data_IF_740411484312
#
_entry.id   IF_740411484312
#
_cell.length_a   1.000
_cell.length_b   1.000
_cell.length_c   1.000
_cell.angle_alpha   90.00
_cell.angle_beta   90.00
_cell.angle_gamma   90.00
#
_symmetry.space_group_name_H-M   'P 1'
#
loop_
_entity.id
_entity.type
_entity.pdbx_description
1 polymer ?
#
# COMPACT_ATOMS: atom_id res chain seq x y z
N UNK A 1 33.58 4.15 11.33
CA UNK A 1 33.35 3.17 10.61
C UNK A 1 33.46 1.78 11.57
N UNK A 2 32.55 1.05 11.57
CA UNK A 2 32.99 -0.35 12.09
C UNK A 2 33.82 -1.37 11.28
N UNK A 3 34.66 -1.30 12.19
CA UNK A 3 35.89 -2.60 11.09
C UNK A 3 35.26 -4.19 11.85
N UNK A 4 35.14 -4.92 10.75
CA UNK A 4 34.88 -6.42 10.81
C UNK A 4 36.21 -6.93 11.07
N UNK A 5 36.65 -7.60 12.34
CA UNK A 5 37.88 -8.67 12.00
C UNK A 5 37.76 -9.35 11.14
N UNK A 6 36.93 -9.73 10.51
CA UNK A 6 36.81 -10.86 9.71
C UNK A 6 37.16 -10.00 8.09
N UNK A 7 36.97 -8.97 7.94
CA UNK A 7 37.09 -8.28 6.49
C UNK A 7 38.26 -7.59 6.46
N UNK A 8 39.08 -7.38 6.85
CA UNK A 8 40.46 -6.32 6.59
C UNK A 8 40.08 -5.16 5.35
N UNK A 9 39.80 -5.70 4.83
CA UNK A 9 39.55 -4.91 3.27
C UNK A 9 38.39 -4.07 3.01
N UNK A 10 36.97 -4.46 3.93
CA UNK A 10 36.38 -4.08 3.80
C UNK A 10 35.67 -3.12 4.82
N UNK A 11 35.47 -1.71 4.45
CA UNK A 11 34.87 -1.01 5.85
C UNK A 11 33.56 -0.64 5.22
N UNK A 12 32.64 -1.18 6.04
CA UNK A 12 31.35 -0.30 6.28
C UNK A 12 30.67 0.77 6.76
N UNK A 13 30.04 0.91 6.03
CA UNK A 13 29.24 2.33 6.87
C UNK A 13 28.13 1.77 7.63
N UNK A 14 27.53 2.66 8.68
CA UNK A 14 26.80 2.49 10.48
C UNK A 14 25.45 1.86 9.81
N UNK A 15 25.03 1.92 8.32
CA UNK A 15 23.79 1.37 7.70
C UNK A 15 24.05 0.25 7.05
N UNK A 16 25.32 -0.25 7.08
CA UNK A 16 25.36 -1.68 7.06
C UNK A 16 25.91 -2.64 7.45
N UNK A 17 25.81 -2.14 8.61
CA UNK A 17 26.39 -3.31 9.92
C UNK A 17 25.21 -3.11 10.54
N UNK A 18 24.92 -4.30 11.75
CA UNK A 18 23.30 -4.08 12.67
C UNK A 18 23.40 -3.79 13.47
N UNK A 19 22.93 -2.90 14.01
CA UNK A 19 22.92 -2.02 15.25
C UNK A 19 23.24 -1.88 16.69
N UNK A 20 24.36 -2.04 17.16
CA UNK A 20 25.29 -2.46 18.34
C UNK A 20 26.18 -3.55 18.72
N UNK A 21 26.16 -3.89 16.90
CA UNK A 21 27.40 -5.06 16.51
C UNK A 21 28.72 -4.08 16.53
N UNK A 22 29.92 -4.89 17.29
CA UNK A 22 31.44 -4.54 17.51
C UNK A 22 31.20 -3.00 17.47
N UNK A 23 31.97 -2.07 17.12
CA UNK A 23 32.00 -0.38 17.29
C UNK A 23 30.88 0.05 16.37
N UNK A 24 30.36 -0.50 15.82
CA UNK A 24 28.82 0.13 15.73
C UNK A 24 27.36 0.76 16.31
N UNK A 25 27.50 1.74 16.31
CA UNK A 25 26.15 2.59 17.56
C UNK A 25 24.97 1.33 17.78
N UNK A 26 24.17 1.19 19.10
CA UNK A 26 22.82 0.72 19.52
C UNK A 26 21.94 1.47 18.74
N UNK A 27 21.24 0.35 18.28
CA UNK A 27 19.79 1.52 17.79
C UNK A 27 19.17 2.70 18.57
N UNK A 28 18.94 3.70 17.85
CA UNK A 28 18.40 4.88 18.76
C UNK A 28 16.92 5.14 17.91
N UNK A 29 16.08 5.50 19.34
CA UNK A 29 14.84 5.79 19.36
C UNK A 29 14.60 7.12 17.89
N UNK A 30 15.17 8.11 17.92
CA UNK A 30 15.46 8.92 16.80
C UNK A 30 16.03 8.80 15.47
N UNK A 31 16.42 7.96 15.56
CA UNK A 31 17.24 7.54 14.08
C UNK A 31 17.02 5.77 13.51
N UNK A 32 16.54 5.32 12.55
CA UNK A 32 16.67 4.50 11.73
C UNK A 32 17.82 4.78 10.27
N UNK A 33 18.92 3.80 10.92
CA UNK A 33 19.63 4.21 9.91
C UNK A 33 19.59 3.92 8.46
N UNK A 34 20.26 4.89 7.07
CA UNK A 34 19.39 3.98 6.22
C UNK A 34 20.65 5.44 5.08
N UNK A 35 21.11 4.86 3.95
CA UNK A 35 22.04 5.38 2.83
C UNK A 35 21.20 6.78 2.42
N UNK A 36 21.87 7.29 2.22
CA UNK A 36 21.54 8.62 2.03
C UNK A 36 21.13 8.15 0.27
N UNK A 37 19.58 9.09 0.21
CA UNK A 37 18.53 8.65 -1.00
C UNK A 37 19.03 10.39 -1.86
N UNK A 38 19.90 10.92 -2.20
CA UNK A 38 19.64 12.05 -2.82
C UNK A 38 19.11 12.45 -4.09
N UNK A 39 18.49 11.18 -4.89
CA UNK A 39 17.76 11.08 -6.24
C UNK A 39 16.38 11.74 -6.14
N UNK A 40 15.94 11.46 -4.82
CA UNK A 40 14.46 11.36 -4.38
C UNK A 40 14.32 12.56 -2.75
N UNK A 41 14.30 13.80 -3.68
CA UNK A 41 13.50 14.75 -2.24
C UNK A 41 12.02 15.43 -2.51
N UNK A 42 11.97 15.76 -1.27
CA UNK A 42 10.51 16.65 -1.63
C UNK A 42 10.56 17.57 -0.65
N UNK A 43 9.49 18.64 -0.79
CA UNK A 43 9.21 19.50 -0.08
C UNK A 43 7.72 20.08 0.19
N UNK A 44 7.38 20.90 0.48
CA UNK A 44 5.59 21.42 1.16
C UNK A 44 5.03 21.54 -0.04
N UNK A 45 5.58 22.22 -1.08
CA UNK A 45 4.83 21.96 -2.35
C UNK A 45 4.85 20.82 -3.43
N UNK A 46 5.92 19.76 -2.93
CA UNK A 46 6.24 18.35 -4.22
C UNK A 46 4.23 17.86 -4.06
N UNK A 47 3.98 17.78 -4.92
CA UNK A 47 2.21 16.91 -4.93
C UNK A 47 2.42 15.58 -5.03
N UNK A 48 2.09 15.24 -4.05
CA UNK A 48 2.07 13.98 -3.28
C UNK A 48 0.55 13.44 -3.76
N UNK A 49 0.54 11.69 -4.21
CA UNK A 49 -0.34 10.94 -4.14
C UNK A 49 0.00 10.17 -3.47
N UNK A 50 -0.82 9.51 -2.66
CA UNK A 50 -1.18 8.14 -1.68
C UNK A 50 -2.04 6.93 -1.97
N UNK A 51 -1.95 5.24 -2.18
CA UNK A 51 -3.01 4.60 -1.98
C UNK A 51 -2.15 3.43 -1.57
N UNK A 52 -3.10 2.72 -0.34
CA UNK A 52 -2.33 1.79 -0.49
C UNK A 52 -3.68 1.19 0.80
N UNK A 53 -2.72 -0.07 1.77
CA UNK A 53 -3.47 -0.53 3.09
C UNK A 53 -3.69 0.57 4.17
N UNK A 54 -4.21 0.25 5.28
CA UNK A 54 -4.54 1.00 6.41
C UNK A 54 -3.67 2.11 6.53
N UNK A 55 -2.36 1.28 6.90
CA UNK A 55 -0.83 2.44 6.97
C UNK A 55 -1.04 3.53 5.90
N UNK A 56 -1.46 3.69 4.41
CA UNK A 56 -1.36 4.71 3.76
C UNK A 56 -2.08 6.02 3.94
N UNK A 57 -3.03 5.45 5.02
CA UNK A 57 -3.87 6.46 5.63
C UNK A 57 -3.35 7.51 6.49
N UNK A 58 -2.27 6.69 7.13
CA UNK A 58 -1.66 7.10 8.23
C UNK A 58 -0.67 8.11 7.92
N UNK A 59 0.56 7.62 6.64
CA UNK A 59 0.87 8.62 6.11
C UNK A 59 0.48 9.69 5.18
N UNK A 60 -1.00 9.72 5.00
CA UNK A 60 -1.83 10.58 4.72
C UNK A 60 -1.95 12.29 5.58
N UNK A 61 -2.49 11.32 6.30
CA UNK A 61 -3.00 12.29 7.83
C UNK A 61 -1.61 12.92 8.24
N UNK A 62 -0.50 12.35 8.21
CA UNK A 62 0.87 12.91 8.93
C UNK A 62 1.14 14.23 7.53
N UNK A 63 1.35 14.01 6.13
CA UNK A 63 1.64 14.57 5.14
C UNK A 63 0.47 15.68 5.39
N UNK A 64 -0.46 15.58 5.47
CA UNK A 64 -1.42 16.72 5.23
C UNK A 64 -0.94 17.76 6.96
N UNK A 65 -0.90 16.74 7.71
CA UNK A 65 -0.90 17.78 9.47
C UNK A 65 0.81 18.85 9.17
N UNK A 66 1.41 17.79 8.66
CA UNK A 66 2.92 18.75 8.30
C UNK A 66 2.40 19.61 6.51
N UNK A 67 1.10 20.17 6.79
CA UNK A 67 1.04 21.30 5.42
C UNK A 67 2.14 20.48 3.70
N UNK A 68 2.34 18.90 3.84
CA UNK A 68 2.95 18.76 2.33
C UNK A 68 1.52 19.08 1.45
N UNK A 69 1.59 19.07 0.15
CA UNK A 69 0.63 19.27 -0.97
C UNK A 69 0.60 18.44 -1.34
N UNK A 70 -0.51 17.57 -0.57
CA UNK A 70 -1.30 16.01 -0.36
C UNK A 70 -2.61 16.69 -1.45
N UNK A 71 -2.38 15.54 -2.64
CA UNK A 71 -3.54 15.83 -3.40
C UNK A 71 -4.44 15.14 -3.17
N UNK A 72 -5.58 15.78 -3.23
CA UNK A 72 -7.33 15.21 -2.44
C UNK A 72 -8.22 15.43 -3.49
N UNK A 73 -8.76 14.24 -4.43
CA UNK A 73 -9.51 14.06 -5.04
C UNK A 73 -10.65 13.76 -4.04
N UNK A 74 -11.89 14.01 -4.44
CA UNK A 74 -13.59 13.35 -3.84
C UNK A 74 -13.23 14.02 -2.30
N UNK A 75 -12.36 14.55 -1.66
CA UNK A 75 -12.56 14.75 -0.33
C UNK A 75 -13.67 14.47 0.54
N UNK A 76 -14.65 14.73 0.18
CA UNK A 76 -16.36 14.39 0.95
C UNK A 76 -16.54 13.21 0.39
N UNK A 77 -16.00 12.16 0.03
CA UNK A 77 -16.28 11.11 -0.19
C UNK A 77 -15.63 9.97 0.85
N UNK A 78 -16.85 9.21 1.83
CA UNK A 78 -15.88 8.49 2.23
C UNK A 78 -14.85 7.63 2.01
N UNK A 79 -14.69 7.09 0.79
CA UNK A 79 -14.04 6.18 0.32
C UNK A 79 -12.67 6.56 0.09
N UNK A 80 -12.45 8.22 0.26
CA UNK A 80 -11.19 8.85 -0.05
C UNK A 80 -10.63 9.04 0.82
N UNK A 81 -10.71 8.47 2.42
CA UNK A 81 -9.72 8.57 3.86
C UNK A 81 -8.80 7.91 4.07
N UNK A 82 -8.60 6.81 3.06
CA UNK A 82 -7.03 6.10 3.00
C UNK A 82 -6.14 6.57 1.93
N UNK A 83 -6.71 7.53 0.84
CA UNK A 83 -5.98 7.15 -0.52
C UNK A 83 -5.86 8.94 -0.77
N UNK A 84 -5.45 9.15 -2.28
CA UNK A 84 -5.66 10.77 -2.80
C UNK A 84 -7.05 10.94 -3.72
N UNK A 85 -7.90 9.93 -4.05
CA UNK A 85 -8.96 9.63 -4.45
C UNK A 85 -10.01 8.88 -4.00
N UNK A 86 -10.77 8.75 -4.17
CA UNK A 86 -12.11 7.78 -3.41
C UNK A 86 -11.72 6.00 -4.00
N UNK A 87 -10.59 5.56 -3.67
CA UNK A 87 -10.13 4.22 -4.39
C UNK A 87 -10.22 3.22 -2.95
N UNK A 88 -10.33 3.64 -2.00
CA UNK A 88 -10.77 3.32 -0.53
C UNK A 88 -9.30 2.54 -0.44
N UNK A 89 -9.39 1.35 0.27
CA UNK A 89 -8.45 0.77 0.84
C UNK A 89 -7.88 -0.18 -0.14
N UNK A 90 -6.46 -0.09 -0.40
CA UNK A 90 -6.31 -1.16 -1.79
C UNK A 90 -5.18 -1.85 -1.05
N UNK A 91 -5.87 -3.36 -0.51
CA UNK A 91 -4.67 -4.27 0.33
C UNK A 91 -3.79 -4.77 -1.19
N UNK A 92 -4.10 -5.75 -1.72
CA UNK A 92 -2.93 -6.22 -2.22
C UNK A 92 -2.76 -5.29 -3.97
N UNK A 93 -1.40 -5.95 -4.46
CA UNK A 93 -1.39 -5.65 -5.54
C UNK A 93 -2.41 -5.34 -7.28
N UNK A 94 -3.45 -6.47 -7.06
CA UNK A 94 -4.23 -6.37 -8.00
C UNK A 94 -5.32 -5.70 -7.75
N UNK A 95 -5.69 -5.09 -7.13
CA UNK A 95 -6.80 -4.42 -6.70
C UNK A 95 -5.81 -2.94 -7.06
N UNK A 96 -4.96 -2.75 -6.75
CA UNK A 96 -3.93 -1.70 -7.29
C UNK A 96 -4.06 -1.32 -8.83
N UNK A 97 -3.26 -2.42 -9.34
CA UNK A 97 -3.31 -2.26 -10.87
C UNK A 97 -4.70 -1.98 -11.18
N UNK A 98 -5.52 -2.64 -11.28
CA UNK A 98 -7.10 -2.47 -11.66
C UNK A 98 -7.47 -1.17 -11.19
N UNK A 99 -7.29 -0.32 -10.35
CA UNK A 99 -7.48 0.91 -10.40
C UNK A 99 -6.48 1.91 -11.42
N UNK A 100 -4.62 1.56 -11.97
CA UNK A 100 -4.81 2.27 -13.22
C UNK A 100 -5.17 1.67 -14.63
N UNK A 101 -5.63 0.37 -14.37
CA UNK A 101 -6.10 0.17 -15.42
C UNK A 101 -7.32 0.58 -15.86
N UNK A 102 -8.23 0.59 -14.70
CA UNK A 102 -9.84 1.68 -15.29
C UNK A 102 -9.85 3.03 -15.38
N UNK A 103 -8.73 3.34 -14.88
CA UNK A 103 -8.47 4.57 -14.97
C UNK A 103 -7.59 5.26 -16.21
N UNK A 104 -6.94 4.29 -16.62
CA UNK A 104 -6.04 4.86 -17.63
C UNK A 104 -6.14 4.31 -18.83
N UNK A 105 -7.05 2.70 -18.99
CA UNK A 105 -6.75 1.86 -20.26
C UNK A 105 -7.92 1.27 -19.94
N UNK A 106 -8.23 0.30 -21.42
CA UNK A 106 -9.37 -0.50 -20.91
C UNK A 106 -9.78 -1.45 -19.95
N UNK A 107 -11.06 -1.34 -19.00
CA UNK A 107 -11.12 -2.08 -18.18
C UNK A 107 -12.33 -2.51 -18.11
N UNK A 108 -12.77 -3.68 -18.56
CA UNK A 108 -13.99 -4.30 -18.66
C UNK A 108 -14.43 -5.90 -18.08
N UNK A 109 -14.28 -5.68 -16.47
CA UNK A 109 -15.05 -7.10 -15.82
C UNK A 109 -16.17 -7.78 -16.72
N UNK A 110 -16.31 -8.76 -16.52
CA UNK A 110 -17.63 -9.41 -17.27
C UNK A 110 -18.76 -9.15 -16.26
N UNK A 111 -18.37 -9.10 -14.81
CA UNK A 111 -19.22 -8.55 -14.00
C UNK A 111 -18.92 -6.56 -13.31
N UNK A 112 -19.53 -6.15 -13.82
CA UNK A 112 -19.10 -4.73 -13.27
C UNK A 112 -19.85 -4.75 -12.13
N UNK A 113 -20.94 -4.93 -11.96
CA UNK A 113 -21.64 -4.62 -10.60
C UNK A 113 -22.40 -5.56 -9.87
N UNK A 114 -22.63 -5.49 -8.66
CA UNK A 114 -22.72 -6.80 -7.78
C UNK A 114 -24.65 -5.92 -7.91
N UNK A 115 -25.48 -6.59 -7.88
CA UNK A 115 -27.35 -6.23 -7.11
C UNK A 115 -27.61 -7.28 -6.17
N UNK A 116 -27.75 -7.01 -5.51
CA UNK A 116 -28.01 -7.30 -4.15
C UNK A 116 -29.20 -8.17 -3.81
N UNK A 117 -29.35 -9.40 -3.57
CA UNK A 117 -30.74 -10.51 -4.15
C UNK A 117 -31.92 -10.11 -3.61
N UNK A 118 -31.96 -9.60 -2.25
CA UNK A 118 -32.67 -9.27 -1.79
C UNK A 118 -34.02 -7.72 -1.30
N UNK A 119 -32.38 -6.64 -1.12
CA UNK A 119 -32.95 -5.29 -1.35
C UNK A 119 -32.42 -4.62 -2.89
N UNK A 120 -32.39 -5.26 -3.63
CA UNK A 120 -31.94 -4.66 -4.92
C UNK A 120 -30.63 -3.66 -5.17
N UNK A 121 -30.01 -3.79 -4.09
CA UNK A 121 -28.93 -2.35 -3.95
C UNK A 121 -28.27 -3.00 -4.98
N UNK A 122 -27.49 -1.93 -5.60
CA UNK A 122 -26.17 -2.08 -6.99
C UNK A 122 -24.96 -1.37 -5.94
N UNK A 123 -24.11 -2.56 -6.01
CA UNK A 123 -22.83 -2.74 -5.18
C UNK A 123 -21.41 -2.50 -6.32
N UNK A 124 -20.84 -1.91 -5.57
CA UNK A 124 -19.33 -2.02 -6.79
C UNK A 124 -18.57 -3.12 -5.86
N UNK A 125 -17.98 -3.91 -6.71
CA UNK A 125 -17.39 -5.46 -5.89
C UNK A 125 -15.60 -4.63 -6.28
N UNK A 126 -15.19 -3.85 -6.62
CA UNK A 126 -14.12 -3.55 -6.92
C UNK A 126 -13.82 -2.46 -5.58
N UNK A 127 -14.40 -1.74 -5.14
CA UNK A 127 -14.41 -0.43 -4.22
C UNK A 127 -14.84 -0.80 -2.89
N UNK A 128 -14.51 -0.54 -2.18
CA UNK A 128 -14.94 -1.16 -0.74
C UNK A 128 -16.34 -0.74 0.32
N UNK A 129 -17.59 -1.27 -0.40
CA UNK A 129 -18.66 -0.97 0.09
C UNK A 129 -19.05 0.43 -0.37
N UNK A 130 -19.07 0.49 -1.78
CA UNK A 130 -19.31 1.77 -2.27
C UNK A 130 -21.34 0.83 -2.95
N UNK A 131 -22.13 1.86 -2.74
CA UNK A 131 -23.57 1.09 -2.80
C UNK A 131 -24.40 2.20 -3.72
N UNK A 132 -25.02 1.91 -4.37
CA UNK A 132 -25.78 3.08 -5.26
C UNK A 132 -27.70 2.32 -5.54
N UNK A 133 -28.29 3.35 -5.43
CA UNK A 133 -29.74 3.11 -5.82
C UNK A 133 -29.97 2.52 -7.36
N UNK A 134 -29.21 3.22 -7.84
CA UNK A 134 -29.27 2.24 -9.65
C UNK A 134 -28.42 2.09 -10.13
N UNK A 135 -28.15 1.11 -11.28
CA UNK A 135 -27.34 0.93 -12.15
C UNK A 135 -26.77 2.46 -12.99
N UNK A 136 -27.59 3.06 -13.26
CA UNK A 136 -27.12 4.39 -13.91
C UNK A 136 -26.55 5.26 -13.04
N UNK A 137 -26.82 5.59 -11.64
CA UNK A 137 -26.02 6.76 -10.70
C UNK A 137 -24.79 5.81 -10.20
N UNK A 138 -24.85 4.36 -10.26
CA UNK A 138 -23.19 3.76 -10.27
C UNK A 138 -22.22 4.07 -11.02
N UNK A 139 -23.05 3.95 -12.91
CA UNK A 139 -21.99 3.94 -13.75
C UNK A 139 -21.78 5.84 -14.12
N UNK A 140 -22.66 6.81 -13.49
CA UNK A 140 -22.38 8.30 -13.57
C UNK A 140 -21.36 8.65 -12.30
N UNK A 141 -21.09 7.60 -10.90
CA UNK A 141 -20.37 7.64 -9.90
C UNK A 141 -19.09 7.24 -10.63
N UNK A 142 -18.64 6.33 -10.88
CA UNK A 142 -17.90 5.55 -11.49
C UNK A 142 -16.88 6.10 -12.51
N UNK A 143 -17.64 6.72 -13.52
CA UNK A 143 -16.96 8.10 -14.19
C UNK A 143 -16.81 9.09 -13.44
N UNK A 144 -16.94 10.13 -12.97
CA UNK A 144 -16.23 10.69 -11.95
C UNK A 144 -15.33 10.47 -11.27
N UNK A 145 -15.33 9.11 -10.76
CA UNK A 145 -14.62 8.93 -10.07
C UNK A 145 -13.49 8.24 -10.82
N UNK A 146 -13.44 7.87 -12.18
CA UNK A 146 -12.34 7.76 -13.20
C UNK A 146 -11.91 8.90 -13.33
N UNK A 147 -12.13 10.34 -13.62
CA UNK A 147 -11.82 11.09 -13.94
C UNK A 147 -11.02 11.92 -12.16
N UNK A 148 -11.47 11.76 -11.30
CA UNK A 148 -10.88 11.93 -10.22
C UNK A 148 -9.70 11.54 -10.27
N UNK A 149 -9.78 9.83 -10.29
CA UNK A 149 -8.53 8.84 -10.43
C UNK A 149 -7.65 9.68 -11.11
N UNK A 150 -7.50 10.01 -12.64
CA UNK A 150 -6.83 10.20 -13.38
C UNK A 150 -6.66 11.38 -13.22
N UNK A 151 -6.65 12.46 -12.49
CA UNK A 151 -6.77 14.13 -12.25
C UNK A 151 -5.15 13.51 -11.15
N UNK A 152 -5.38 12.86 -10.14
CA UNK A 152 -4.85 12.42 -9.12
C UNK A 152 -2.89 12.03 -9.58
N UNK A 153 -3.22 10.69 -10.32
CA UNK A 153 -2.20 10.09 -10.74
C UNK A 153 -1.43 10.95 -12.29
N UNK A 154 -2.33 12.00 -12.66
CA UNK A 154 -1.66 12.74 -13.39
C UNK A 154 -0.95 13.77 -12.85
N UNK A 155 -1.31 14.51 -11.65
CA UNK A 155 -0.64 15.38 -10.99
C UNK A 155 0.45 15.32 -10.01
N UNK A 156 0.28 13.95 -10.20
CA UNK A 156 1.55 13.46 -8.62
C UNK A 156 2.94 13.70 -9.11
N UNK A 157 3.41 14.13 -8.79
CA UNK A 157 5.09 14.11 -8.61
C UNK A 157 6.03 13.04 -8.00
N UNK A 158 5.33 12.50 -6.89
CA UNK A 158 5.67 11.81 -6.11
C UNK A 158 3.99 10.84 -5.57
N UNK A 159 4.42 9.84 -6.21
CA UNK A 159 2.93 8.00 -5.80
C UNK A 159 3.43 7.33 -4.72
N UNK A 160 3.30 7.35 -3.35
CA UNK A 160 3.22 6.15 -2.22
C UNK A 160 2.38 5.53 -2.89
N UNK A 161 3.02 4.09 -2.76
CA UNK A 161 2.36 3.18 -3.06
C UNK A 161 3.01 2.35 -1.43
N UNK A 162 1.39 1.51 -0.96
CA UNK A 162 1.83 0.75 0.39
C UNK A 162 1.02 -0.44 0.06
N UNK A 163 1.36 -1.29 0.26
CA UNK A 163 1.27 -3.16 -0.28
C UNK A 163 0.62 -3.58 0.89
N UNK A 164 -0.16 -3.84 0.90
CA UNK A 164 -0.88 -4.80 1.74
C UNK A 164 -0.53 -6.17 2.48
N UNK A 165 -1.28 -7.22 1.39
CA UNK A 165 -1.72 -8.42 1.41
C UNK A 165 -1.63 -9.17 0.40
N UNK A 166 -1.14 -9.68 0.58
CA UNK A 166 -1.00 -11.17 -1.03
C UNK A 166 -2.90 -12.37 -1.07
N UNK A 167 -3.19 -12.10 -0.25
CA UNK A 167 -4.76 -12.66 0.09
C UNK A 167 -5.96 -12.04 -0.68
N UNK A 168 -6.33 -12.56 -1.80
CA UNK A 168 -7.24 -12.33 -2.75
C UNK A 168 -8.58 -13.10 -3.41
N UNK A 169 -9.80 -12.34 -3.60
CA UNK A 169 -10.73 -13.10 -4.27
C UNK A 169 -11.04 -12.71 -5.67
N UNK A 170 -10.54 -13.65 -6.50
CA UNK A 170 -10.49 -13.42 -7.66
C UNK A 170 -11.66 -13.99 -8.79
N UNK A 171 -12.03 -13.34 -9.59
CA UNK A 171 -13.25 -14.37 -10.53
C UNK A 171 -12.52 -15.53 -11.32
N UNK A 172 -13.32 -16.53 -11.16
CA UNK A 172 -12.57 -17.65 -11.97
C UNK A 172 -12.92 -17.26 -13.44
N UNK A 173 -13.61 -16.54 -13.94
CA UNK A 173 -13.74 -16.25 -15.60
C UNK A 173 -13.06 -15.50 -15.91
N UNK A 174 -12.61 -14.18 -15.65
CA UNK A 174 -11.70 -12.95 -16.22
C UNK A 174 -10.35 -13.03 -15.75
N UNK A 175 -10.24 -13.48 -14.15
CA UNK A 175 -8.97 -12.81 -13.66
C UNK A 175 -9.54 -11.75 -12.63
N UNK A 176 -10.13 -10.97 -12.38
CA UNK A 176 -10.41 -10.13 -11.83
C UNK A 176 -10.77 -9.82 -10.36
N UNK A 177 -10.03 -9.43 -9.71
CA UNK A 177 -9.92 -9.58 -8.16
C UNK A 177 -11.18 -8.55 -7.56
N UNK A 178 -12.02 -8.69 -7.30
CA UNK A 178 -12.66 -7.92 -6.03
C UNK A 178 -12.24 -7.65 -4.57
N UNK A 179 -12.58 -6.84 -3.78
CA UNK A 179 -11.58 -5.72 -2.77
C UNK A 179 -12.20 -7.16 -1.91
N UNK A 180 -13.41 -7.13 -1.37
CA UNK A 180 -14.08 -8.27 -0.33
C UNK A 180 -15.29 -8.62 -0.81
N UNK A 181 -15.06 -9.89 -0.44
CA UNK A 181 -16.82 -10.99 -0.34
C UNK A 181 -17.27 -10.25 1.22
N UNK A 182 -18.14 -9.02 0.53
CA UNK A 182 -19.05 -8.37 1.56
C UNK A 182 -19.82 -7.36 1.25
N UNK A 183 -20.91 -6.38 2.28
CA UNK A 183 -21.41 -6.02 1.41
C UNK A 183 -22.72 -6.78 1.39
N UNK A 184 -24.14 -5.57 1.30
CA UNK A 184 -25.44 -6.29 0.93
C UNK A 184 -25.39 -7.58 -0.39
N UNK A 185 -24.52 -7.47 -0.97
CA UNK A 185 -24.45 -8.13 -2.41
C UNK A 185 -24.47 -9.79 -1.32
N UNK A 186 -23.30 -9.83 -0.42
CA UNK A 186 -22.63 -11.20 0.21
C UNK A 186 -24.01 -11.80 1.27
N UNK A 187 -24.14 -10.55 1.99
CA UNK A 187 -24.97 -10.94 3.09
C UNK A 187 -26.63 -10.90 3.00
N UNK A 188 -27.20 -11.02 1.58
CA UNK A 188 -28.02 -11.38 1.08
C UNK A 188 -28.04 -12.46 0.81
N UNK A 189 -26.85 -13.42 0.22
CA UNK A 189 -27.03 -14.22 -0.33
C UNK A 189 -26.59 -14.58 -2.03
N UNK A 190 -26.01 -13.61 -1.93
CA UNK A 190 -25.54 -13.13 -3.49
C UNK A 190 -24.77 -14.31 -4.13
N UNK A 191 -24.58 -14.42 -5.04
CA UNK A 191 -24.06 -15.98 -5.52
C UNK A 191 -22.41 -16.13 -5.59
N UNK A 192 -21.20 -16.35 -4.53
CA UNK A 192 -20.20 -16.20 -4.83
C UNK A 192 -19.76 -17.22 -5.22
N UNK A 193 -20.43 -18.47 -6.15
CA UNK A 193 -19.54 -19.33 -6.62
C UNK A 193 -18.28 -18.99 -7.80
N UNK A 194 -18.63 -17.87 -8.56
CA UNK A 194 -17.74 -17.82 -9.37
C UNK A 194 -16.73 -16.98 -8.75
N UNK A 195 -16.12 -16.25 -7.57
CA UNK A 195 -15.31 -15.79 -6.72
C UNK A 195 -14.29 -17.02 -6.15
N UNK A 196 -13.06 -17.22 -6.29
CA UNK A 196 -12.36 -17.92 -5.18
C UNK A 196 -11.43 -17.15 -4.53
N UNK A 197 -11.12 -17.77 -3.23
CA UNK A 197 -9.89 -17.18 -2.52
C UNK A 197 -8.74 -17.97 -3.15
N UNK A 198 -7.73 -17.17 -3.16
CA UNK A 198 -6.22 -17.43 -2.82
C UNK A 198 -5.16 -16.46 -2.81
N UNK A 199 -3.76 -17.12 -2.83
CA UNK A 199 -2.73 -16.46 -2.02
C UNK A 199 -1.94 -16.02 -3.21
N UNK A 200 -1.82 -14.44 -3.28
CA UNK A 200 -1.13 -14.66 -4.75
C UNK A 200 0.48 -14.70 -4.21
N UNK A 201 1.37 -14.93 -5.38
CA UNK A 201 2.88 -15.06 -5.56
C UNK A 201 4.07 -14.01 -5.58
N UNK A 202 5.08 -14.08 -5.83
CA UNK A 202 5.75 -13.40 -5.56
C UNK A 202 5.74 -12.71 -7.30
N UNK A 203 5.96 -13.88 -8.45
CA UNK A 203 5.69 -13.18 -9.74
C UNK A 203 4.30 -12.09 -9.76
N UNK A 204 3.34 -13.18 -9.69
CA UNK A 204 2.33 -12.01 -10.03
C UNK A 204 2.07 -10.41 -9.67
N UNK A 205 2.89 -10.21 -7.94
CA UNK A 205 2.95 -9.39 -7.18
C UNK A 205 3.73 -8.25 -8.26
N UNK A 206 4.93 -8.64 -8.36
CA UNK A 206 5.69 -8.10 -9.27
C UNK A 206 5.18 -7.88 -10.87
N UNK A 207 4.59 -8.56 -11.67
CA UNK A 207 3.69 -8.15 -12.80
C UNK A 207 2.68 -7.31 -12.59
N UNK A 208 1.95 -7.44 -11.42
CA UNK A 208 0.81 -5.93 -11.01
C UNK A 208 1.61 -5.02 -10.57
N UNK A 209 3.17 -4.50 -10.20
CA UNK A 209 3.60 -3.76 -9.80
C UNK A 209 4.54 -3.09 -11.31
N UNK A 210 5.08 -3.92 -12.21
CA UNK A 210 5.27 -3.43 -13.28
C UNK A 210 4.23 -2.90 -14.26
N UNK A 211 2.79 -3.67 -14.14
CA UNK A 211 1.67 -2.96 -14.85
C UNK A 211 1.53 -1.62 -14.28
N UNK A 212 1.47 -1.50 -13.63
CA UNK A 212 1.07 -0.05 -12.70
C UNK A 212 2.77 0.86 -13.33
N UNK A 213 3.74 0.56 -12.95
CA UNK A 213 4.67 1.06 -13.75
C UNK A 213 4.91 1.81 -15.15
N UNK A 214 4.27 0.49 -15.65
CA UNK A 214 3.75 1.09 -17.33
C UNK A 214 3.06 2.20 -17.19
N UNK A 215 2.19 1.84 -16.29
CA UNK A 215 0.86 2.71 -16.83
C UNK A 215 1.24 4.19 -16.50
N UNK A 216 2.41 4.73 -15.07
CA UNK A 216 2.57 5.65 -14.61
C UNK A 216 3.63 6.36 -15.66
N UNK A 217 4.58 5.27 -15.96
CA UNK A 217 5.32 5.84 -17.50
C UNK A 217 4.64 6.24 -18.34
N UNK A 218 3.66 6.09 -18.91
CA UNK A 218 2.88 6.27 -20.09
C UNK A 218 2.13 7.56 -19.98
N UNK A 219 1.55 7.80 -18.89
CA UNK A 219 0.47 8.98 -18.48
C UNK A 219 1.14 9.75 -17.92
N UNK A 220 2.25 9.79 -17.13
CA UNK A 220 3.26 10.41 -16.05
C UNK A 220 4.24 10.23 -15.91
N UNK A 221 5.58 10.72 -16.56
CA UNK A 221 6.86 9.69 -16.52
C UNK A 221 7.83 10.73 -16.24
N UNK A 222 6.88 11.76 -15.12
CA UNK A 222 7.97 13.00 -14.24
C UNK A 222 7.35 12.00 -12.76
N UNK A 223 6.44 10.89 -12.63
CA UNK A 223 6.25 10.94 -11.39
C UNK A 223 7.18 9.88 -10.69
N UNK A 224 7.57 10.26 -9.81
CA UNK A 224 8.52 9.04 -8.92
C UNK A 224 7.52 8.40 -8.06
N UNK A 225 7.88 6.87 -7.75
CA UNK A 225 7.25 5.94 -7.00
C UNK A 225 7.78 5.98 -5.67
N UNK A 226 7.36 5.84 -4.31
CA UNK A 226 7.82 5.48 -2.84
C UNK A 226 6.95 4.33 -2.75
N UNK A 227 7.95 3.10 -2.62
CA UNK A 227 7.48 1.99 -2.45
C UNK A 227 7.28 1.86 -1.10
N UNK A 228 6.36 0.76 -0.42
CA UNK A 228 6.74 0.34 1.03
C UNK A 228 5.98 -1.12 1.14
N UNK A 229 5.97 -1.77 2.02
CA UNK A 229 5.48 -2.83 2.58
C UNK A 229 4.61 -1.97 4.46
N UNK A 230 3.62 -2.49 4.41
CA UNK A 230 2.87 -2.14 5.25
C UNK A 230 3.38 -2.81 6.51
N UNK A 231 3.05 -2.08 7.68
CA UNK A 231 3.45 -2.71 9.02
C UNK A 231 1.89 -3.53 9.92
N UNK A 232 0.82 -2.89 9.11
CA UNK A 232 -0.36 -3.93 9.50
C UNK A 232 -0.50 -5.45 9.11
N UNK A 233 -0.42 -6.11 10.14
CA UNK A 233 -0.92 -7.24 9.91
C UNK A 233 -2.54 -7.28 9.31
N UNK A 234 -2.34 -8.95 9.43
CA UNK A 234 -3.91 -9.33 8.92
C UNK A 234 -4.74 -9.57 10.20
N UNK A 235 -6.05 -9.05 10.23
CA UNK A 235 -6.53 -8.96 11.30
C UNK A 235 -7.27 -10.70 11.61
N UNK A 236 -7.63 -11.25 10.32
CA UNK A 236 -8.44 -12.43 9.82
C UNK A 236 -7.42 -13.13 8.77
N UNK A 237 -7.53 -14.30 8.73
CA UNK A 237 -7.02 -15.11 7.37
C UNK A 237 -8.59 -16.08 6.66
N UNK A 238 -8.24 -16.07 5.55
CA UNK A 238 -9.02 -16.85 5.31
C UNK A 238 -8.58 -18.39 4.77
N UNK A 239 -7.17 -18.35 4.52
CA UNK A 239 -6.47 -19.70 4.78
C UNK A 239 -7.09 -20.63 5.75
N UNK A 240 -6.99 -22.00 5.76
CA UNK A 240 -7.75 -22.79 6.32
C UNK A 240 -6.20 -23.72 6.63
N UNK A 241 -5.23 -23.69 6.05
CA UNK A 241 -3.91 -24.27 6.02
C UNK A 241 -2.82 -23.51 7.19
N UNK A 242 -3.38 -22.54 7.52
CA UNK A 242 -2.35 -21.24 8.57
C UNK A 242 -2.79 -20.84 9.39
N UNK A 243 -2.34 -20.55 10.32
CA UNK A 243 -2.78 -19.71 11.50
C UNK A 243 -2.61 -18.17 10.84
N UNK A 244 -3.22 -16.94 11.17
CA UNK A 244 -3.23 -15.59 10.67
C UNK A 244 -1.41 -14.96 11.37
N UNK A 245 -1.09 -15.73 11.78
CA UNK A 245 0.11 -14.54 12.93
C UNK A 245 1.65 -14.78 11.06
N UNK A 246 0.91 -16.67 10.69
CA UNK A 246 1.99 -17.08 9.92
C UNK A 246 1.38 -16.75 8.66
N UNK A 247 0.21 -16.30 8.29
CA UNK A 247 -0.08 -16.12 7.08
C UNK A 247 0.37 -14.76 6.67
N UNK A 248 0.05 -13.46 7.89
CA UNK A 248 0.31 -12.53 7.97
C UNK A 248 2.01 -12.26 7.58
N UNK A 249 2.89 -13.29 8.19
CA UNK A 249 4.59 -13.25 7.43
C UNK A 249 4.73 -13.78 6.10
N UNK A 250 3.81 -15.20 5.91
CA UNK A 250 4.19 -15.12 4.77
C UNK A 250 3.80 -14.22 3.48
N UNK A 251 2.54 -13.54 3.89
CA UNK A 251 2.18 -11.98 2.84
C UNK A 251 3.11 -10.65 3.17
N UNK A 252 3.45 -10.81 4.06
CA UNK A 252 4.77 -9.41 3.62
C UNK A 252 6.04 -10.13 3.43
N UNK A 253 6.70 -10.60 3.97
CA UNK A 253 7.87 -11.61 2.86
C UNK A 253 7.93 -11.70 1.54
N UNK A 254 6.29 -12.24 1.09
CA UNK A 254 6.37 -12.47 -0.53
C UNK A 254 5.99 -10.99 -1.20
N UNK A 255 5.69 -9.97 -0.28
CA UNK A 255 5.46 -8.79 -0.90
C UNK A 255 6.93 -8.16 -0.59
N UNK A 256 7.70 -8.10 0.12
CA UNK A 256 8.63 -7.44 0.13
C UNK A 256 9.96 -7.95 -0.70
N UNK A 257 10.19 -9.44 -0.91
CA UNK A 257 10.55 -10.14 -2.40
C UNK A 257 10.16 -9.18 -3.16
N UNK A 258 8.80 -9.02 -3.90
CA UNK A 258 8.68 -8.60 -5.18
C UNK A 258 8.99 -7.05 -5.29
N UNK A 259 8.54 -6.19 -4.12
CA UNK A 259 8.81 -4.26 -3.63
C UNK A 259 10.44 -4.63 -4.26
N UNK A 260 11.27 -5.66 -3.42
CA UNK A 260 12.90 -5.32 -3.89
C UNK A 260 13.29 -5.50 -4.96
N UNK A 261 12.78 -6.49 -5.54
CA UNK A 261 12.87 -6.86 -7.28
C UNK A 261 12.50 -5.51 -7.90
N UNK A 262 11.38 -5.15 -7.76
CA UNK A 262 10.67 -3.64 -8.47
C UNK A 262 11.66 -2.80 -8.16
N UNK A 263 11.69 -2.39 -6.98
CA UNK A 263 12.91 -1.55 -6.89
C UNK A 263 13.84 -1.45 -8.01
N UNK A 264 14.60 -2.30 -8.07
CA UNK A 264 16.40 -2.91 -8.24
C UNK A 264 15.89 -2.59 -9.55
N UNK A 265 14.99 -3.05 -10.53
CA UNK A 265 14.57 -2.55 -11.75
C UNK A 265 14.74 -1.35 -12.55
N UNK A 266 13.96 -0.28 -11.35
CA UNK A 266 13.41 1.02 -12.12
C UNK A 266 14.14 2.40 -11.03
N UNK A 267 15.40 3.28 -11.80
CA UNK A 267 15.73 4.26 -10.93
C UNK A 267 14.86 5.32 -10.25
N UNK A 268 13.53 5.41 -10.85
CA UNK A 268 13.07 5.92 -10.44
C UNK A 268 11.80 5.56 -9.42
N UNK A 269 12.39 4.81 -8.76
CA UNK A 269 11.69 4.15 -7.53
C UNK A 269 12.12 3.35 -6.82
N UNK A 270 11.81 4.01 -5.27
CA UNK A 270 12.39 4.10 -4.10
C UNK A 270 11.71 3.08 -2.93
N UNK A 271 12.63 2.59 -2.19
CA UNK A 271 11.96 1.34 -0.98
C UNK A 271 11.83 2.17 -0.16
N UNK A 272 10.80 2.63 0.47
CA UNK A 272 10.84 3.10 2.18
C UNK A 272 10.26 2.37 3.45
N UNK A 273 10.93 1.62 4.23
CA UNK A 273 11.52 0.43 4.94
C UNK A 273 10.31 0.82 6.29
N UNK A 274 9.33 1.16 6.40
CA UNK A 274 8.46 1.31 6.88
C UNK A 274 7.44 -0.19 7.97
N UNK A 275 8.00 -1.15 6.84
CA UNK A 275 7.87 -2.49 7.79
C UNK A 275 8.94 -2.84 8.79
N UNK A 276 10.32 -2.40 8.33
CA UNK A 276 11.18 -3.33 8.83
C UNK A 276 11.52 -2.16 9.85
N UNK A 277 11.30 -0.94 10.06
CA UNK A 277 11.12 -0.08 11.14
C UNK A 277 10.07 -0.38 12.16
N UNK A 278 9.26 -1.09 11.82
CA UNK A 278 8.03 -1.23 13.02
C UNK A 278 8.45 -2.65 13.25
N UNK A 279 8.43 -3.84 12.67
CA UNK A 279 8.62 -5.44 12.52
C UNK A 279 10.13 -5.97 13.79
N UNK A 280 11.38 -4.49 13.21
CA UNK A 280 12.73 -5.30 13.35
C UNK A 280 13.09 -4.16 14.22
N UNK A 281 13.24 -3.26 13.85
CA UNK A 281 14.03 -1.93 14.30
C UNK A 281 13.30 -1.66 15.46
N UNK A 282 12.20 -1.30 15.70
CA UNK A 282 11.46 -1.18 17.17
C UNK A 282 11.75 -2.42 18.14
N UNK A 283 11.76 -3.41 17.54
CA UNK A 283 12.08 -4.91 18.30
C UNK A 283 13.53 -4.95 19.23
N UNK A 284 14.24 -4.45 18.80
CA UNK A 284 15.46 -4.18 19.36
C UNK A 284 15.50 -3.13 19.97
N UNK A 285 14.58 -1.69 19.68
CA UNK A 285 14.63 -0.90 20.97
C UNK A 285 13.81 -1.67 22.50
N UNK A 286 13.45 -2.56 22.24
CA UNK A 286 12.11 -3.45 23.32
C UNK A 286 10.86 -2.25 23.54
N UNK A 287 10.41 -1.88 22.39
CA UNK A 287 9.37 -0.65 22.39
C UNK A 287 8.40 -1.88 21.99
N UNK A 288 7.07 -1.30 22.45
CA UNK A 288 5.42 -2.01 21.82
C UNK A 288 5.42 -1.55 20.34
N UNK A 289 4.87 -2.11 19.55
CA UNK A 289 4.12 -2.20 18.39
C UNK A 289 3.17 -1.89 18.04
N UNK A 290 2.27 -2.83 18.73
CA UNK A 290 1.06 -2.88 17.98
C UNK A 290 0.13 -2.27 19.14
N UNK A 291 -1.21 -1.86 19.03
CA UNK A 291 -2.19 -0.59 19.67
C UNK A 291 -2.49 -1.61 20.36
N UNK A 292 -2.97 -1.40 21.67
CA UNK A 292 -3.66 -2.38 22.43
C UNK A 292 -5.33 -1.84 22.46
N UNK A 293 -6.35 -3.03 22.71
CA UNK A 293 -7.75 -2.84 22.72
C UNK A 293 -8.17 -3.64 21.64
N UNK A 294 -8.86 -3.09 20.65
CA UNK A 294 -9.72 -3.95 19.62
C UNK A 294 -9.33 -4.53 18.34
N UNK A 295 -7.85 -3.57 18.34
CA UNK A 295 -7.69 -3.70 17.02
C UNK A 295 -5.62 -4.06 16.68
N UNK A 296 -5.48 -5.24 17.55
CA UNK A 296 -3.77 -5.49 18.13
C UNK A 296 -3.18 -5.65 17.19
N UNK A 297 -3.67 -5.51 15.93
CA UNK A 297 -2.89 -6.04 14.63
C UNK A 297 -2.44 -4.74 13.85
N UNK A 298 -2.70 -3.60 14.00
CA UNK A 298 -2.55 -1.91 13.76
C UNK A 298 -1.19 -1.38 14.73
N UNK A 299 -0.09 -0.92 14.02
CA UNK A 299 0.76 -0.50 14.79
C UNK A 299 0.58 1.07 15.51
N UNK A 300 0.75 1.01 17.04
CA UNK A 300 0.62 1.66 18.14
C UNK A 300 0.95 3.62 17.05
N UNK A 301 0.23 4.65 17.85
CA UNK A 301 0.90 6.10 17.63
C UNK A 301 2.40 6.44 17.69
N UNK A 302 3.47 5.90 18.46
CA UNK A 302 4.73 6.39 18.79
C UNK A 302 5.52 5.55 17.57
N UNK A 303 4.77 4.47 16.86
CA UNK A 303 5.08 3.34 16.27
C UNK A 303 5.04 4.66 14.55
N UNK A 304 4.29 4.83 15.07
CA UNK A 304 3.72 5.87 13.22
C UNK A 304 4.12 6.97 13.04
N UNK A 305 4.64 8.04 14.47
CA UNK A 305 5.38 9.11 14.19
C UNK A 305 6.61 8.24 14.03
N UNK A 306 7.45 7.30 14.81
CA UNK A 306 8.62 7.23 14.78
C UNK A 306 9.02 6.80 12.97
N UNK A 307 8.36 6.11 12.18
CA UNK A 307 8.29 6.04 10.88
C UNK A 307 7.68 7.09 9.92
N UNK A 308 7.30 8.06 10.33
CA UNK A 308 7.32 9.04 9.55
C UNK A 308 7.73 10.47 10.19
N UNK A 309 8.76 10.39 11.22
CA UNK A 309 10.23 11.09 11.69
C UNK A 309 11.48 10.98 10.80
N UNK A 310 11.36 8.89 10.45
CA UNK A 310 12.62 8.69 9.30
C UNK A 310 11.70 8.87 7.64
N UNK A 311 10.52 9.08 7.68
CA UNK A 311 9.90 9.29 5.99
C UNK A 311 11.05 10.44 5.70
N UNK A 312 10.68 11.62 6.98
CA UNK A 312 10.72 13.01 6.15
C UNK A 312 12.63 13.29 6.75
N UNK A 313 13.28 12.14 6.95
CA UNK A 313 14.88 12.62 7.40
C UNK A 313 14.97 11.76 6.11
N UNK A 314 14.58 10.88 6.01
CA UNK A 314 15.02 10.39 4.21
C UNK A 314 14.75 11.05 2.55
N UNK A 315 13.63 11.79 2.88
CA UNK A 315 13.11 12.56 1.57
C UNK A 315 12.99 13.92 1.42
N UNK A 316 12.59 14.47 2.70
CA UNK A 316 12.40 15.73 3.18
C UNK A 316 13.89 16.69 2.59
N UNK A 317 13.76 18.07 1.92
CA UNK A 317 14.83 18.77 1.50
C UNK A 317 14.95 19.92 3.14
N UNK A 318 14.26 19.96 3.51
CA UNK A 318 14.11 21.15 5.04
C UNK A 318 13.75 20.34 5.97
#
# INVERSE_FOLDING_TARGET
>A
MPRSDVHPEFHFESWQVWPGSYDNPPASEAIYPFPDVPALKINRGTPIASMGSCFAREIKDVLIDKDYSYIREEAGHPASKHASAAWERTYNAFSMRQIFEYTFDEWRPRVHWWKAPVSGVIQDPYRRIILYGSMEEAGADFERHRLASRNALKRAEILILTFGLTEIWEDKVDGFVICLPAGPYVNEGGDMSRYRFRVSRYQENLDNMERIYELMKAHNPRCKLIVTVSPVHLWATFRKDLDVISASWNSKATLRAAVDEFVSRHDNVFYFPAFEMAVTYRVILGKPLFTEGREPFHVNRETVDFIMDNFFRMFSTE
#
